data_IF_590885297188
#
_entry.id   IF_590885297188
#
_cell.length_a   1.000
_cell.length_b   1.000
_cell.length_c   1.000
_cell.angle_alpha   90.00
_cell.angle_beta   90.00
_cell.angle_gamma   90.00
#
_symmetry.space_group_name_H-M   'P 1'
#
loop_
_entity.id
_entity.type
_entity.pdbx_description
1 polymer ?
#
# COMPACT_ATOMS: atom_id res chain seq x y z
N UNK A 1 -10.41 -9.78 75.32
CA UNK A 1 -10.95 -8.87 73.92
C UNK A 1 -8.80 -8.89 73.17
N UNK A 2 -9.05 -8.37 71.59
CA UNK A 2 -7.89 -8.69 71.26
C UNK A 2 -6.90 -8.35 71.53
N UNK A 3 -5.34 -8.96 70.57
CA UNK A 3 -3.81 -8.50 70.36
C UNK A 3 -3.97 -7.20 69.21
N UNK A 4 -3.72 -6.16 69.49
CA UNK A 4 -3.59 -5.16 68.45
C UNK A 4 -1.85 -5.61 67.58
N UNK A 5 -1.81 -5.86 66.33
CA UNK A 5 -0.66 -6.42 65.61
C UNK A 5 -0.52 -4.89 65.17
N UNK A 6 0.94 -4.50 65.37
CA UNK A 6 1.69 -3.18 64.92
C UNK A 6 2.44 -4.60 63.11
N UNK A 7 1.88 -4.16 61.99
CA UNK A 7 2.68 -4.27 61.05
C UNK A 7 3.34 -3.55 60.59
N UNK A 8 4.17 -3.03 61.13
CA UNK A 8 5.40 -2.13 60.80
C UNK A 8 6.05 -1.32 62.53
N UNK A 9 6.95 -2.04 62.32
CA UNK A 9 8.12 -1.10 62.94
C UNK A 9 9.57 -2.54 62.75
N UNK A 10 9.99 -1.08 61.61
CA UNK A 10 11.52 -0.94 61.82
C UNK A 10 12.20 -2.45 61.04
N UNK A 11 11.89 -2.04 59.52
CA UNK A 11 13.11 -1.88 58.94
C UNK A 11 14.19 -0.92 59.32
N UNK A 12 15.57 -1.19 59.79
CA UNK A 12 16.87 -0.47 59.40
C UNK A 12 17.88 -1.41 60.00
N UNK A 13 19.09 -1.24 59.97
CA UNK A 13 19.82 -2.01 60.33
C UNK A 13 20.49 -3.17 60.06
N UNK A 14 20.61 -4.17 58.92
CA UNK A 14 21.16 -5.08 58.08
C UNK A 14 22.84 -4.38 58.65
N UNK A 15 23.68 -4.68 59.50
CA UNK A 15 25.03 -3.72 59.44
C UNK A 15 25.81 -5.46 58.48
N UNK A 16 26.12 -5.00 57.55
CA UNK A 16 27.20 -6.20 57.25
C UNK A 16 27.68 -6.47 57.99
N UNK A 17 28.27 -7.30 58.32
CA UNK A 17 29.65 -8.24 59.12
C UNK A 17 30.60 -8.20 58.20
N UNK A 18 31.94 -6.90 58.40
CA UNK A 18 33.18 -6.95 57.68
C UNK A 18 33.60 -8.44 58.55
N UNK A 19 33.82 -9.22 57.88
CA UNK A 19 34.51 -10.72 58.10
C UNK A 19 35.96 -10.06 58.12
N UNK A 20 37.15 -10.46 59.70
CA UNK A 20 38.59 -10.34 59.40
C UNK A 20 39.18 -11.13 58.02
N UNK A 21 39.88 -10.35 57.24
CA UNK A 21 40.87 -11.40 56.74
C UNK A 21 42.00 -11.51 56.93
N UNK A 22 42.14 -13.27 57.88
CA UNK A 22 43.02 -13.79 58.20
C UNK A 22 44.38 -14.37 56.90
N UNK A 23 45.45 -14.24 57.39
CA UNK A 23 46.83 -14.68 57.07
C UNK A 23 47.07 -14.29 55.28
N UNK A 24 48.10 -13.31 55.31
CA UNK A 24 49.19 -13.71 54.15
C UNK A 24 50.29 -14.97 54.06
N UNK A 25 49.99 -15.88 53.15
CA UNK A 25 51.56 -16.01 53.12
C UNK A 25 51.03 -17.02 51.96
N UNK A 26 51.10 -16.74 50.00
CA UNK A 26 52.29 -17.17 49.16
C UNK A 26 52.44 -16.27 47.93
N UNK A 27 53.88 -16.07 47.97
CA UNK A 27 53.86 -15.21 47.06
C UNK A 27 53.53 -16.45 45.62
N UNK A 28 52.72 -15.54 44.50
CA UNK A 28 52.74 -16.13 43.22
C UNK A 28 52.57 -14.81 42.30
N UNK A 29 53.62 -14.35 41.83
CA UNK A 29 53.94 -13.68 40.10
C UNK A 29 53.07 -12.87 40.47
N UNK A 30 53.68 -10.94 40.72
CA UNK A 30 52.73 -9.76 41.05
C UNK A 30 52.98 -9.13 39.24
N UNK A 31 52.72 -9.34 38.04
CA UNK A 31 52.97 -8.87 36.99
C UNK A 31 51.84 -8.48 36.43
N UNK A 32 50.57 -8.70 36.36
CA UNK A 32 49.88 -8.56 35.64
C UNK A 32 48.37 -7.72 35.70
N UNK A 33 48.55 -7.00 37.45
CA UNK A 33 46.78 -7.21 37.70
C UNK A 33 47.14 -5.09 38.15
N UNK A 34 47.18 -4.48 36.93
CA UNK A 34 46.55 -3.27 37.20
C UNK A 34 45.11 -2.65 37.74
N UNK A 35 45.13 -1.45 38.24
CA UNK A 35 43.98 -1.43 38.91
C UNK A 35 43.86 0.11 38.58
N UNK A 36 42.65 -0.12 38.12
CA UNK A 36 41.97 1.43 37.44
C UNK A 36 40.51 1.63 37.88
N UNK A 37 40.15 2.92 38.64
CA UNK A 37 39.34 3.20 38.92
C UNK A 37 38.46 3.80 38.09
N UNK A 38 37.04 2.78 37.43
CA UNK A 38 35.73 3.59 36.87
C UNK A 38 35.07 3.55 37.53
N UNK A 39 34.32 4.70 37.85
CA UNK A 39 32.99 5.12 38.16
C UNK A 39 33.39 4.93 40.06
N UNK A 40 33.77 5.34 40.45
CA UNK A 40 34.00 5.19 41.65
C UNK A 40 34.57 3.90 42.66
N UNK A 41 34.81 3.19 41.94
CA UNK A 41 35.30 1.44 41.79
C UNK A 41 36.47 1.46 41.75
N UNK A 42 37.16 0.49 42.72
CA UNK A 42 39.04 -0.11 42.12
C UNK A 42 38.16 -1.14 41.56
N UNK A 43 38.81 -1.24 40.22
CA UNK A 43 38.92 -2.55 39.64
C UNK A 43 39.56 -3.34 39.18
N UNK A 44 40.66 -4.30 39.37
CA UNK A 44 41.19 -5.18 39.39
C UNK A 44 41.43 -5.46 37.43
N UNK A 45 42.11 -5.03 37.03
CA UNK A 45 41.87 -5.51 35.33
C UNK A 45 43.59 -6.60 35.01
N UNK A 46 43.23 -7.53 34.26
CA UNK A 46 44.17 -8.06 33.65
C UNK A 46 44.78 -7.88 32.49
N UNK A 47 46.05 -7.61 32.19
CA UNK A 47 46.42 -7.17 30.55
C UNK A 47 45.55 -8.59 30.01
N UNK A 48 46.00 -9.44 30.21
CA UNK A 48 45.74 -10.66 29.30
C UNK A 48 43.99 -11.10 28.75
N UNK A 49 43.06 -11.07 29.88
CA UNK A 49 41.72 -10.88 29.92
C UNK A 49 41.40 -9.55 28.70
N UNK A 50 41.72 -8.52 28.85
CA UNK A 50 41.56 -7.05 28.53
C UNK A 50 41.89 -7.21 26.97
N UNK A 51 43.15 -7.45 26.44
CA UNK A 51 43.38 -7.93 25.38
C UNK A 51 42.69 -8.50 24.27
N UNK A 52 41.93 -10.08 24.72
CA UNK A 52 41.37 -11.06 24.03
C UNK A 52 40.20 -10.43 23.93
N UNK A 53 39.26 -9.82 25.24
CA UNK A 53 37.94 -9.81 25.34
C UNK A 53 37.66 -8.49 24.24
N UNK A 54 38.84 -7.48 24.36
CA UNK A 54 38.31 -6.33 23.08
C UNK A 54 38.74 -6.93 21.64
N UNK A 55 39.47 -7.82 21.81
CA UNK A 55 39.26 -8.11 20.05
C UNK A 55 38.32 -9.20 20.00
N UNK A 56 37.61 -9.87 21.39
CA UNK A 56 36.41 -10.65 20.57
C UNK A 56 34.92 -9.72 20.36
N UNK A 57 35.47 -8.73 21.58
CA UNK A 57 34.04 -7.83 21.32
C UNK A 57 33.69 -6.89 20.06
N UNK A 58 35.39 -6.99 19.88
CA UNK A 58 34.88 -6.33 18.31
C UNK A 58 34.91 -6.87 17.19
N UNK A 59 35.27 -8.14 17.56
CA UNK A 59 34.81 -8.82 15.76
C UNK A 59 33.25 -8.94 16.39
N UNK A 60 32.76 -9.84 17.06
CA UNK A 60 31.16 -9.53 17.64
C UNK A 60 30.72 -8.48 17.23
N UNK A 61 30.65 -7.14 17.47
CA UNK A 61 30.37 -6.05 17.25
C UNK A 61 30.34 -5.79 15.50
N UNK A 62 31.69 -5.92 14.77
CA UNK A 62 31.47 -6.09 13.59
C UNK A 62 30.73 -6.94 12.91
N UNK A 63 30.73 -8.27 13.22
CA UNK A 63 29.47 -9.22 12.88
C UNK A 63 28.42 -8.71 12.50
N UNK A 64 27.91 -8.45 14.21
CA UNK A 64 26.52 -7.76 14.78
C UNK A 64 26.36 -6.92 13.81
N UNK A 65 27.00 -5.65 13.73
CA UNK A 65 27.03 -4.85 12.81
C UNK A 65 26.96 -4.98 11.24
N UNK A 66 27.34 -5.71 10.36
CA UNK A 66 27.15 -6.34 9.34
C UNK A 66 25.76 -6.98 9.11
N UNK A 67 25.51 -7.79 9.71
CA UNK A 67 24.35 -8.51 9.99
C UNK A 67 23.24 -7.75 10.11
N UNK A 68 23.32 -6.89 11.03
CA UNK A 68 21.99 -5.93 11.04
C UNK A 68 22.14 -4.97 9.56
N UNK A 69 22.92 -4.72 9.52
CA UNK A 69 23.31 -3.96 8.25
C UNK A 69 22.35 -4.40 7.08
N UNK A 70 22.81 -5.83 6.55
CA UNK A 70 22.24 -6.42 5.54
C UNK A 70 20.55 -6.69 5.90
N UNK A 71 20.18 -7.02 7.41
CA UNK A 71 19.14 -7.39 7.45
C UNK A 71 17.96 -5.62 7.09
N UNK A 72 18.55 -4.99 7.90
CA UNK A 72 17.85 -3.42 7.67
C UNK A 72 18.05 -3.09 6.32
N UNK A 73 18.65 -3.63 5.49
CA UNK A 73 18.64 -3.56 3.50
C UNK A 73 17.97 -4.11 3.30
N UNK A 74 17.61 -5.65 3.52
CA UNK A 74 16.71 -6.30 2.85
C UNK A 74 15.22 -5.96 3.08
N UNK A 75 15.11 -5.91 4.64
CA UNK A 75 13.90 -5.24 5.38
C UNK A 75 13.51 -3.82 4.16
N UNK A 76 14.12 -2.92 4.15
CA UNK A 76 14.27 -1.63 3.79
C UNK A 76 13.79 -1.87 2.18
N UNK A 77 14.52 -2.64 1.34
CA UNK A 77 14.18 -3.26 0.13
C UNK A 77 12.82 -3.69 -0.16
N UNK A 78 12.40 -4.66 0.71
CA UNK A 78 11.00 -4.96 0.97
C UNK A 78 10.14 -3.90 0.92
N UNK A 79 10.03 -3.44 2.17
CA UNK A 79 9.39 -1.71 2.55
C UNK A 79 8.91 -1.33 1.28
N UNK A 80 10.56 -0.71 0.59
CA UNK A 80 10.18 -0.05 -0.66
C UNK A 80 9.24 -0.76 -1.67
N UNK A 81 9.31 -1.74 -2.01
CA UNK A 81 8.45 -2.56 -3.19
C UNK A 81 7.54 -2.66 -2.61
N UNK A 82 6.75 -3.00 -1.32
CA UNK A 82 5.73 -2.86 -0.77
C UNK A 82 5.48 -2.00 -1.11
N UNK A 83 5.67 -0.61 -0.53
CA UNK A 83 5.50 0.76 -0.38
C UNK A 83 5.14 1.48 -1.91
N UNK A 84 5.44 1.05 -3.06
CA UNK A 84 5.66 1.48 -4.15
C UNK A 84 4.38 0.57 -5.03
N UNK A 85 4.21 -0.52 -4.60
CA UNK A 85 3.06 -1.58 -5.42
C UNK A 85 1.70 -0.93 -4.33
N UNK A 86 1.40 -0.42 -3.14
CA UNK A 86 0.28 0.22 -2.46
C UNK A 86 0.22 1.46 -3.07
N UNK A 87 1.15 2.12 -3.37
CA UNK A 87 1.17 3.75 -3.60
C UNK A 87 0.94 3.29 -5.55
N UNK A 88 1.26 3.03 -6.26
CA UNK A 88 0.50 2.47 -7.74
C UNK A 88 -1.11 1.83 -7.58
N UNK A 89 -1.21 1.13 -6.45
CA UNK A 89 -2.79 0.53 -6.36
C UNK A 89 -3.67 1.52 -5.79
N UNK A 90 -3.24 2.55 -5.02
CA UNK A 90 -3.59 3.78 -4.31
C UNK A 90 -3.69 5.06 -5.37
N UNK A 91 -2.60 5.29 -6.03
CA UNK A 91 -2.89 5.97 -7.58
C UNK A 91 -3.93 6.15 -8.40
N UNK A 92 -4.63 4.48 -7.99
CA UNK A 92 -5.95 4.40 -9.60
C UNK A 92 -7.31 4.51 -8.53
N UNK A 93 -6.96 4.58 -7.08
CA UNK A 93 -8.29 4.21 -6.02
C UNK A 93 -8.19 5.66 -5.87
N UNK A 94 -9.92 6.15 -5.85
CA UNK A 94 -10.45 7.56 -5.18
C UNK A 94 -11.08 7.15 -3.98
N UNK A 95 -10.64 7.68 -2.74
CA UNK A 95 -11.20 7.79 -1.23
C UNK A 95 -12.66 8.10 -1.40
N UNK A 96 -13.05 9.49 -2.42
CA UNK A 96 -14.44 9.75 -2.29
C UNK A 96 -15.32 8.71 -2.86
N UNK A 97 -15.08 7.63 -3.77
CA UNK A 97 -15.57 7.09 -4.25
C UNK A 97 -16.61 5.93 -3.57
N UNK A 98 -15.56 5.57 -2.01
CA UNK A 98 -16.10 4.55 -1.30
C UNK A 98 -16.51 3.22 -1.74
N UNK A 99 -15.19 2.67 -2.00
CA UNK A 99 -14.88 1.88 -3.41
C UNK A 99 -15.50 0.57 -2.72
N UNK A 100 -15.32 -0.05 -1.40
CA UNK A 100 -15.84 -1.29 -0.89
C UNK A 100 -17.67 -1.43 -1.46
N UNK A 101 -18.60 -0.29 -0.51
CA UNK A 101 -19.68 -0.68 -0.54
C UNK A 101 -20.09 -0.44 -2.28
N UNK A 102 -19.53 0.52 -3.13
CA UNK A 102 -20.17 0.60 -4.61
C UNK A 102 -19.69 -0.20 -5.48
N UNK A 103 -18.75 -0.90 -5.24
CA UNK A 103 -17.93 -2.04 -5.86
C UNK A 103 -18.75 -3.37 -5.79
N UNK A 104 -19.50 -3.67 -4.90
CA UNK A 104 -20.23 -4.36 -4.42
C UNK A 104 -21.39 -4.63 -5.45
N UNK A 105 -21.84 -2.88 -5.32
CA UNK A 105 -23.20 -3.13 -5.92
C UNK A 105 -22.86 -2.60 -7.15
N UNK A 106 -21.33 -2.96 -8.01
CA UNK A 106 -21.06 -2.79 -9.62
C UNK A 106 -21.41 -4.53 -9.82
N UNK A 107 -20.87 -5.47 -8.82
CA UNK A 107 -20.64 -6.97 -8.81
C UNK A 107 -21.96 -7.63 -9.27
N UNK A 108 -23.16 -6.87 -8.55
CA UNK A 108 -24.30 -7.67 -8.05
C UNK A 108 -25.03 -6.86 -8.90
N UNK A 109 -24.99 -6.20 -10.05
CA UNK A 109 -25.22 -5.37 -11.35
C UNK A 109 -24.76 -6.05 -12.48
N UNK A 110 -23.02 -6.47 -12.42
CA UNK A 110 -22.61 -8.06 -13.28
C UNK A 110 -23.49 -9.01 -13.00
N UNK A 111 -23.61 -9.55 -12.14
CA UNK A 111 -24.11 -10.74 -12.25
C UNK A 111 -25.90 -10.81 -12.33
N UNK A 112 -26.58 -9.99 -11.85
CA UNK A 112 -27.77 -10.04 -12.29
C UNK A 112 -27.52 -9.77 -14.14
N UNK A 113 -26.44 -9.21 -14.66
CA UNK A 113 -26.53 -8.77 -16.13
C UNK A 113 -26.64 -10.28 -16.68
N UNK A 114 -25.43 -11.13 -16.15
CA UNK A 114 -25.99 -12.94 -16.27
C UNK A 114 -26.60 -13.69 -16.32
N UNK A 115 -27.94 -13.08 -15.22
CA UNK A 115 -29.12 -14.12 -14.68
C UNK A 115 -30.09 -13.93 -16.10
N UNK A 116 -29.84 -12.68 -16.35
CA UNK A 116 -30.56 -12.20 -17.52
C UNK A 116 -30.02 -12.66 -18.68
N UNK A 117 -28.71 -13.12 -19.19
CA UNK A 117 -28.14 -13.72 -19.96
C UNK A 117 -28.12 -14.92 -20.13
N UNK A 118 -28.97 -15.76 -19.23
CA UNK A 118 -28.73 -16.77 -18.75
C UNK A 118 -29.35 -17.79 -19.82
N UNK A 119 -30.23 -17.73 -20.91
CA UNK A 119 -31.30 -17.96 -21.61
C UNK A 119 -30.78 -17.91 -23.30
N UNK A 120 -29.85 -17.00 -23.18
CA UNK A 120 -29.44 -16.82 -24.62
C UNK A 120 -28.03 -17.60 -24.86
N UNK A 121 -27.78 -17.09 -26.12
CA UNK A 121 -26.42 -17.81 -26.54
C UNK A 121 -25.20 -17.88 -26.20
N UNK A 122 -24.59 -18.68 -25.76
CA UNK A 122 -22.62 -18.94 -25.37
C UNK A 122 -22.20 -17.50 -25.10
N UNK A 123 -21.85 -16.71 -26.53
CA UNK A 123 -21.32 -14.92 -26.80
C UNK A 123 -21.73 -14.33 -25.73
N UNK A 124 -23.06 -14.33 -26.08
CA UNK A 124 -24.07 -13.01 -25.26
C UNK A 124 -23.93 -13.50 -23.82
N UNK A 125 -23.78 -14.65 -23.43
CA UNK A 125 -23.32 -14.97 -22.14
C UNK A 125 -22.72 -14.93 -21.62
N UNK A 126 -21.22 -14.43 -22.36
CA UNK A 126 -19.78 -13.79 -21.48
C UNK A 126 -20.39 -12.28 -21.56
N UNK A 127 -20.97 -11.67 -22.98
CA UNK A 127 -20.54 -10.38 -22.82
C UNK A 127 -21.68 -9.46 -22.13
N UNK A 128 -22.38 -9.78 -21.62
CA UNK A 128 -23.77 -9.30 -21.12
C UNK A 128 -23.44 -8.87 -19.30
N UNK A 129 -22.55 -9.80 -18.82
CA UNK A 129 -22.03 -9.68 -17.40
C UNK A 129 -20.82 -8.54 -17.85
N UNK A 130 -20.12 -8.31 -18.55
CA UNK A 130 -18.81 -7.67 -18.80
C UNK A 130 -19.69 -6.29 -18.90
N UNK A 131 -20.48 -6.37 -19.99
CA UNK A 131 -21.20 -4.98 -20.80
C UNK A 131 -21.75 -4.07 -19.46
N UNK A 132 -22.78 -5.02 -18.34
CA UNK A 132 -23.10 -4.60 -17.58
C UNK A 132 -22.57 -4.24 -16.29
N UNK A 133 -21.18 -4.94 -16.22
CA UNK A 133 -20.41 -4.76 -14.73
C UNK A 133 -19.35 -3.71 -15.07
N UNK A 134 -18.94 -3.39 -16.13
CA UNK A 134 -18.26 -2.05 -16.86
C UNK A 134 -19.27 -0.91 -16.68
N UNK A 135 -20.42 -0.89 -17.14
CA UNK A 135 -21.42 0.17 -17.06
C UNK A 135 -21.78 0.56 -15.15
N UNK A 136 -22.13 -0.67 -14.80
CA UNK A 136 -22.16 -0.51 -13.18
C UNK A 136 -20.81 0.20 -12.66
N UNK A 137 -19.82 -0.53 -12.78
CA UNK A 137 -18.62 0.21 -12.35
C UNK A 137 -18.24 1.83 -12.89
N UNK A 138 -18.52 2.07 -13.74
CA UNK A 138 -18.50 3.77 -14.26
C UNK A 138 -19.78 4.43 -13.77
N UNK A 139 -20.91 4.11 -13.49
CA UNK A 139 -21.85 4.43 -12.97
C UNK A 139 -21.59 4.56 -11.20
N UNK A 140 -20.83 3.41 -10.37
CA UNK A 140 -21.19 3.67 -9.15
C UNK A 140 -19.23 4.29 -8.59
N UNK A 141 -18.62 3.88 -9.14
CA UNK A 141 -17.01 4.54 -9.06
C UNK A 141 -16.65 5.33 -10.26
N UNK A 142 -16.94 6.63 -11.13
CA UNK A 142 -16.65 7.05 -12.08
C UNK A 142 -15.22 7.96 -12.05
N UNK A 143 -14.52 8.25 -10.67
CA UNK A 143 -13.06 8.99 -10.44
C UNK A 143 -12.45 8.00 -10.75
N UNK A 144 -12.64 6.70 -9.96
CA UNK A 144 -11.64 5.35 -10.23
C UNK A 144 -11.59 4.76 -11.46
N UNK A 145 -12.67 4.74 -12.19
CA UNK A 145 -12.99 4.49 -13.80
C UNK A 145 -12.31 5.32 -13.99
N UNK A 146 -11.93 6.66 -14.32
CA UNK A 146 -11.32 7.38 -15.32
C UNK A 146 -10.18 7.19 -14.94
N UNK A 147 -9.55 7.17 -13.46
CA UNK A 147 -7.84 6.44 -13.63
C UNK A 147 -7.44 5.38 -13.94
N UNK A 148 -8.26 4.35 -13.22
CA UNK A 148 -7.89 3.06 -14.43
C UNK A 148 -7.61 3.29 -15.84
N UNK A 149 -8.89 3.78 -16.72
CA UNK A 149 -8.77 4.18 -17.92
C UNK A 149 -7.46 4.59 -18.50
N UNK A 150 -6.71 5.98 -17.93
CA UNK A 150 -5.55 7.05 -17.99
C UNK A 150 -4.64 6.29 -17.35
N UNK A 151 -4.57 5.25 -16.55
CA UNK A 151 -3.59 4.36 -16.49
C UNK A 151 -2.90 3.67 -17.43
N UNK A 152 -4.41 2.75 -17.62
CA UNK A 152 -4.30 1.36 -19.07
C UNK A 152 -3.57 3.04 -20.52
N UNK A 153 -3.87 3.76 -20.69
CA UNK A 153 -3.88 4.29 -21.70
C UNK A 153 -2.67 4.77 -22.11
N UNK A 154 -2.04 5.39 -20.44
CA UNK A 154 -0.77 5.57 -20.00
C UNK A 154 0.35 4.12 -20.45
N UNK A 155 -0.22 3.18 -20.34
CA UNK A 155 0.57 1.58 -20.12
C UNK A 155 0.34 1.14 -21.89
N UNK A 156 -0.84 1.45 -22.39
CA UNK A 156 -0.67 1.54 -23.39
C UNK A 156 0.30 2.57 -25.09
N UNK A 157 0.33 3.68 -24.43
CA UNK A 157 1.32 4.59 -24.84
C UNK A 157 2.52 4.13 -25.20
N UNK A 158 3.23 3.52 -23.83
CA UNK A 158 4.19 3.36 -23.50
C UNK A 158 4.92 1.90 -24.35
N UNK A 159 3.93 0.93 -24.34
CA UNK A 159 4.12 -0.86 -25.07
C UNK A 159 3.37 -0.81 -26.34
N UNK A 160 2.52 -0.25 -26.98
CA UNK A 160 1.31 -0.43 -27.48
C UNK A 160 1.02 0.89 -28.05
N UNK A 161 1.68 1.73 -29.30
CA UNK A 161 1.29 2.99 -29.90
C UNK A 161 -0.06 2.90 -30.60
N UNK A 162 0.03 1.28 -31.57
CA UNK A 162 -0.97 1.05 -32.40
C UNK A 162 -2.53 1.13 -31.99
N UNK A 163 -2.09 -0.06 -30.79
CA UNK A 163 -3.53 0.04 -30.07
C UNK A 163 -4.29 1.68 -29.56
N UNK A 164 -3.47 1.99 -29.35
CA UNK A 164 -4.04 3.65 -28.61
C UNK A 164 -4.50 4.35 -29.77
N UNK A 165 -3.83 4.15 -31.31
CA UNK A 165 -4.05 5.24 -32.60
C UNK A 165 -5.67 5.19 -32.86
N UNK A 166 -6.05 3.10 -32.68
CA UNK A 166 -7.30 2.59 -33.10
C UNK A 166 -7.95 3.15 -32.52
N UNK A 167 -7.71 3.21 -31.08
CA UNK A 167 -8.45 3.15 -30.13
C UNK A 167 -9.21 4.95 -30.36
N UNK A 168 -7.98 5.98 -30.61
CA UNK A 168 -8.63 6.78 -31.17
C UNK A 168 -9.71 7.22 -32.62
N UNK A 169 -9.20 6.26 -33.11
CA UNK A 169 -9.96 6.21 -34.79
C UNK A 169 -11.33 5.70 -34.30
N UNK A 170 -11.62 5.03 -33.41
CA UNK A 170 -12.73 4.38 -33.29
C UNK A 170 -13.67 5.42 -32.71
N UNK A 171 -13.13 6.36 -31.77
CA UNK A 171 -13.54 7.63 -31.22
C UNK A 171 -13.81 8.38 -31.50
N UNK A 172 -12.96 9.16 -33.29
CA UNK A 172 -13.25 9.77 -33.74
C UNK A 172 -14.31 9.53 -34.88
N UNK A 173 -14.57 7.95 -34.97
CA UNK A 173 -15.78 7.31 -35.87
C UNK A 173 -16.95 7.85 -35.59
N UNK A 174 -16.77 7.39 -33.68
CA UNK A 174 -18.23 7.82 -32.97
C UNK A 174 -18.52 9.11 -33.04
N UNK A 175 -17.22 10.19 -32.43
CA UNK A 175 -17.59 10.92 -33.03
C UNK A 175 -18.44 12.19 -34.12
N UNK A 176 -17.73 11.59 -35.12
CA UNK A 176 -18.65 11.55 -36.43
C UNK A 176 -19.75 11.05 -36.53
N UNK A 177 -20.05 9.80 -36.28
CA UNK A 177 -21.96 9.42 -36.29
C UNK A 177 -22.89 10.19 -35.81
N UNK A 178 -22.32 10.61 -33.96
CA UNK A 178 -22.83 11.30 -33.49
C UNK A 178 -23.57 12.81 -34.46
N UNK A 179 -22.57 13.50 -34.63
CA UNK A 179 -22.44 15.08 -35.31
C UNK A 179 -23.44 14.52 -36.71
N UNK A 180 -23.45 13.81 -36.78
CA UNK A 180 -24.01 12.62 -38.79
C UNK A 180 -25.87 12.50 -38.28
N UNK A 181 -25.88 11.84 -36.99
CA UNK A 181 -27.27 11.87 -36.35
C UNK A 181 -27.88 13.40 -36.00
N UNK A 182 -26.88 14.43 -35.29
CA UNK A 182 -27.80 15.35 -35.18
C UNK A 182 -27.85 16.08 -36.38
N UNK A 183 -26.98 16.13 -37.13
CA UNK A 183 -27.19 16.55 -38.71
C UNK A 183 -28.48 16.20 -39.26
N UNK A 184 -28.71 14.60 -39.43
CA UNK A 184 -29.74 14.03 -40.06
C UNK A 184 -30.68 14.86 -38.72
N UNK A 185 -30.89 14.71 -38.05
CA UNK A 185 -32.20 15.15 -37.39
C UNK A 185 -32.64 17.17 -37.52
N UNK A 186 -31.46 17.77 -37.80
CA UNK A 186 -31.54 19.06 -38.16
C UNK A 186 -32.26 19.19 -39.54
N UNK A 187 -31.70 18.34 -40.50
CA UNK A 187 -32.12 18.60 -41.78
C UNK A 187 -33.51 17.85 -42.06
N UNK A 188 -33.57 17.06 -41.65
CA UNK A 188 -35.24 16.06 -41.30
C UNK A 188 -36.16 17.00 -40.76
N UNK A 189 -35.69 18.18 -39.80
CA UNK A 189 -36.42 19.11 -39.33
C UNK A 189 -36.55 20.29 -40.38
N UNK A 190 -35.47 20.54 -40.96
CA UNK A 190 -35.82 21.44 -42.47
C UNK A 190 -36.26 21.07 -43.50
N UNK A 191 -36.22 19.89 -43.66
CA UNK A 191 -37.30 19.30 -44.75
C UNK A 191 -38.69 18.98 -44.70
N UNK A 192 -39.18 19.43 -43.06
CA UNK A 192 -40.15 18.86 -43.14
C UNK A 192 -41.18 20.52 -43.22
N UNK A 193 -40.22 21.42 -42.78
CA UNK A 193 -40.57 22.68 -42.40
C UNK A 193 -41.06 23.25 -44.06
N UNK A 194 -39.93 22.60 -45.01
CA UNK A 194 -40.35 23.14 -46.21
C UNK A 194 -41.61 22.55 -46.97
N UNK A 195 -41.42 21.01 -46.80
CA UNK A 195 -42.47 20.47 -47.24
C UNK A 195 -43.88 20.97 -46.93
N UNK A 196 -44.02 21.58 -45.57
CA UNK A 196 -45.56 22.34 -44.90
C UNK A 196 -45.26 23.80 -45.28
N UNK A 197 -44.20 24.76 -45.83
CA UNK A 197 -44.41 25.66 -46.56
C UNK A 197 -44.64 25.45 -47.91
N UNK A 198 -43.95 24.54 -48.86
CA UNK A 198 -44.27 24.26 -49.92
C UNK A 198 -46.17 24.15 -50.05
N UNK A 199 -46.56 23.23 -49.81
CA UNK A 199 -47.86 22.72 -49.47
C UNK A 199 -48.95 23.85 -49.14
N UNK A 200 -48.24 24.75 -48.53
CA UNK A 200 -49.19 25.59 -48.11
C UNK A 200 -49.32 27.09 -49.21
N UNK A 201 -47.55 27.17 -50.24
CA UNK A 201 -47.68 27.99 -51.24
C UNK A 201 -48.71 27.35 -52.66
N UNK A 202 -48.68 26.11 -52.53
CA UNK A 202 -49.28 25.62 -53.30
C UNK A 202 -50.71 25.61 -52.92
N UNK A 203 -51.02 25.70 -52.26
CA UNK A 203 -53.10 25.72 -52.02
C UNK A 203 -53.62 27.01 -51.74
N UNK A 204 -52.80 28.50 -52.20
CA UNK A 204 -52.80 29.73 -52.10
C UNK A 204 -52.75 29.78 -53.49
N UNK A 205 -52.39 29.09 -54.63
CA UNK A 205 -52.00 29.61 -55.98
C UNK A 205 -53.47 28.69 -56.61
#
# INVERSE_FOLDING_TARGET
MAPSRSFYAEEKDIAFSQVPVEKASVPVEEDTIKKEFVSGYEVDRSSFLEEHTKVLRGKLNTQLSIVTAEYNNLRSAAKNEWDNAINKITSVYDPEDKFLPNFNYALTIMLSGSILASKSSLPVRFITPVVFGTAAFKFFLPRTFANTCNAVKNYEANNYPDVLSFQRSIKDSLQQLEKQGCDLQRNANEQLVKLVHDVRVSLTK
#
